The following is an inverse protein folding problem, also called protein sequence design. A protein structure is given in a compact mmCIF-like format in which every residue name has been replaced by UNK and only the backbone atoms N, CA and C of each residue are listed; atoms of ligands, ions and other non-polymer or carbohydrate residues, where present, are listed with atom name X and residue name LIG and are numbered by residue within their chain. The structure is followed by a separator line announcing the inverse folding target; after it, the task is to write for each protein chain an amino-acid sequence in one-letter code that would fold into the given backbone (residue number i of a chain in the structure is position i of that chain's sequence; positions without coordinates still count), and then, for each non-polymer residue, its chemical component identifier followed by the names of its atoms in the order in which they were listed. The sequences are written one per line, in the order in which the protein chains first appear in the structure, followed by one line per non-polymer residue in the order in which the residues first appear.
data_IF_943256959832
#
_entry.id   IF_943256959832
#
_cell.length_a   1.000
_cell.length_b   1.000
_cell.length_c   1.000
_cell.angle_alpha   90.00
_cell.angle_beta   90.00
_cell.angle_gamma   90.00
#
_symmetry.space_group_name_H-M   'P 1'
#
loop_
_entity.id
_entity.type
_entity.pdbx_description
1 polymer ?
#
# COMPACT_ATOMS: atom_id res chain seq x y z
N UNK A 1 -17.61 6.83 14.32
CA UNK A 1 -16.82 7.70 13.45
C UNK A 1 -17.01 7.81 12.28
N UNK A 2 -16.74 8.95 11.67
CA UNK A 2 -16.66 8.94 10.20
C UNK A 2 -15.32 8.47 9.50
N UNK A 3 -15.31 7.73 8.10
CA UNK A 3 -14.20 7.51 7.67
C UNK A 3 -13.07 8.02 7.58
N UNK A 4 -12.66 9.64 7.40
CA UNK A 4 -11.80 10.11 7.79
C UNK A 4 -11.08 10.23 9.02
N UNK A 5 -11.88 10.07 10.16
CA UNK A 5 -11.86 9.66 11.48
C UNK A 5 -10.95 8.75 11.52
N UNK A 6 -11.54 7.56 11.17
CA UNK A 6 -10.86 6.35 11.49
C UNK A 6 -10.06 5.70 10.04
N UNK A 7 -9.53 6.68 9.29
CA UNK A 7 -8.43 6.67 8.47
C UNK A 7 -7.17 7.61 9.24
N UNK A 8 -7.19 8.45 9.92
CA UNK A 8 -6.83 9.59 11.12
C UNK A 8 -6.07 8.22 11.75
N UNK A 9 -6.83 7.74 12.61
CA UNK A 9 -6.50 6.61 13.66
C UNK A 9 -5.88 5.39 12.91
N UNK A 10 -6.10 4.37 12.41
CA UNK A 10 -5.45 3.36 11.24
C UNK A 10 -3.65 4.28 10.94
N UNK A 11 -3.89 5.58 10.04
CA UNK A 11 -2.37 6.10 9.97
C UNK A 11 -1.53 6.50 11.11
N UNK A 12 -2.32 6.74 12.24
CA UNK A 12 -1.27 6.60 13.90
C UNK A 12 -0.91 5.77 14.19
N UNK A 13 -1.90 4.79 14.02
CA UNK A 13 -1.26 3.37 14.45
C UNK A 13 -0.36 2.77 13.56
N UNK A 14 -0.52 3.13 12.09
CA UNK A 14 0.93 2.46 11.39
C UNK A 14 1.99 3.43 11.56
N UNK A 15 1.74 4.35 11.72
CA UNK A 15 3.28 5.39 12.14
C UNK A 15 3.58 4.88 12.71
N UNK A 16 2.93 4.78 14.19
CA UNK A 16 3.72 4.13 15.66
C UNK A 16 4.45 3.04 15.27
N UNK A 17 3.98 2.06 14.21
CA UNK A 17 4.29 0.70 14.00
C UNK A 17 5.78 1.00 13.47
N UNK A 18 5.76 1.41 12.12
CA UNK A 18 6.85 2.21 11.23
C UNK A 18 8.11 2.68 11.98
N UNK A 19 7.57 3.97 13.24
CA UNK A 19 8.68 4.20 14.40
C UNK A 19 9.37 2.80 15.21
N UNK A 20 9.00 2.08 15.61
CA UNK A 20 9.33 1.43 16.36
C UNK A 20 10.04 0.49 15.20
N UNK A 21 10.32 0.27 13.73
CA UNK A 21 11.35 -0.61 13.08
C UNK A 21 11.99 0.32 12.10
N UNK A 22 12.53 1.44 12.95
CA UNK A 22 12.52 2.62 11.78
C UNK A 22 14.41 2.36 12.02
N UNK A 23 14.93 1.03 12.68
CA UNK A 23 16.52 1.64 13.21
C UNK A 23 16.81 0.21 11.69
N UNK A 24 15.85 -0.92 11.62
CA UNK A 24 15.93 -1.89 10.83
C UNK A 24 15.99 -1.66 9.36
N UNK A 25 17.67 -2.66 8.90
CA UNK A 25 17.95 -2.67 7.43
C UNK A 25 16.18 -2.66 6.21
N UNK A 26 15.78 -3.29 6.01
CA UNK A 26 14.68 -3.71 5.80
C UNK A 26 12.97 -3.93 6.44
N UNK A 27 12.13 -2.77 5.72
CA UNK A 27 10.75 -3.21 6.33
C UNK A 27 10.14 -3.24 4.94
N UNK A 28 8.93 -4.39 5.18
CA UNK A 28 8.06 -4.58 4.66
C UNK A 28 6.98 -4.29 4.91
N UNK A 29 5.67 -3.49 4.11
CA UNK A 29 4.79 -2.56 4.75
C UNK A 29 3.47 -3.59 3.95
N UNK A 30 3.18 -4.32 5.23
CA UNK A 30 1.61 -4.96 4.61
C UNK A 30 0.21 -4.14 4.63
N UNK A 31 -0.69 -3.74 3.85
CA UNK A 31 -2.25 -3.03 4.22
C UNK A 31 -2.88 -4.27 2.78
N UNK A 32 -4.48 -4.24 3.46
CA UNK A 32 -5.21 -4.43 2.99
C UNK A 32 -5.80 -3.63 1.75
N UNK A 33 -5.51 -3.03 1.96
CA UNK A 33 -6.25 -1.74 0.91
C UNK A 33 -4.80 -1.10 0.43
N UNK A 34 -5.17 -0.24 -0.77
CA UNK A 34 -4.61 0.21 -2.02
C UNK A 34 -3.70 1.73 -1.10
N UNK A 35 -2.33 1.31 -1.53
CA UNK A 35 -0.63 2.88 -0.97
C UNK A 35 -1.03 3.49 -2.20
N UNK A 36 -1.08 2.88 -3.30
CA UNK A 36 -0.80 4.12 -4.43
C UNK A 36 -1.59 3.69 -5.86
N UNK A 37 -2.29 4.92 -6.30
CA UNK A 37 -3.01 5.17 -6.93
C UNK A 37 -2.94 3.79 -8.46
N UNK A 38 -1.58 3.73 -8.62
CA UNK A 38 -0.88 2.85 -9.75
C UNK A 38 -1.56 1.29 -10.28
N UNK A 39 -2.18 1.17 -8.83
CA UNK A 39 -3.13 -0.28 -9.00
C UNK A 39 -4.84 -0.03 -9.07
N UNK A 40 -5.16 1.60 -8.88
CA UNK A 40 -6.55 1.75 -9.05
C UNK A 40 -6.94 1.72 -10.33
N UNK A 41 -8.37 0.98 -10.80
CA UNK A 41 -8.81 0.77 -11.96
C UNK A 41 -9.39 2.42 -12.17
N UNK A 42 -9.46 3.09 -12.95
CA UNK A 42 -10.37 4.25 -13.56
C UNK A 42 -10.89 4.18 -14.74
N UNK A 43 -12.30 4.87 -15.10
CA UNK A 43 -12.89 4.43 -16.37
C UNK A 43 -13.82 5.54 -16.13
N UNK A 44 -14.58 5.95 -17.04
CA UNK A 44 -15.02 6.87 -17.51
C UNK A 44 -16.37 6.48 -17.19
N UNK A 45 -16.87 6.02 -15.58
CA UNK A 45 -18.48 5.43 -15.22
C UNK A 45 -18.20 5.75 -14.06
N UNK A 46 -19.03 6.57 -12.97
CA UNK A 46 -19.65 7.13 -12.44
C UNK A 46 -19.53 5.91 -10.88
N UNK A 47 -19.86 4.88 -11.44
CA UNK A 47 -19.96 3.77 -10.61
C UNK A 47 -18.35 2.96 -10.36
N UNK A 48 -17.30 2.97 -11.07
CA UNK A 48 -16.50 2.82 -11.06
C UNK A 48 -15.63 3.79 -9.96
N UNK A 49 -15.84 5.50 -10.02
CA UNK A 49 -15.54 6.51 -9.11
C UNK A 49 -16.06 6.23 -7.66
N UNK A 50 -17.29 5.65 -7.46
CA UNK A 50 -17.75 5.08 -6.17
C UNK A 50 -17.29 4.35 -5.35
N UNK A 51 -16.68 3.09 -6.58
CA UNK A 51 -16.47 1.70 -6.27
C UNK A 51 -14.49 2.08 -5.63
N UNK A 52 -13.61 2.96 -6.36
CA UNK A 52 -12.72 4.08 -6.01
C UNK A 52 -12.72 4.47 -4.50
N UNK A 53 -13.43 5.05 -4.37
CA UNK A 53 -13.62 5.93 -2.80
C UNK A 53 -13.38 5.03 -1.92
N UNK A 54 -13.50 3.53 -2.13
CA UNK A 54 -13.43 2.66 -1.05
C UNK A 54 -12.26 1.88 -1.09
N UNK A 55 -11.23 2.00 -1.66
CA UNK A 55 -10.25 1.03 -2.42
C UNK A 55 -8.95 1.11 -1.70
N UNK A 56 -8.87 2.32 -1.37
CA UNK A 56 -7.72 2.96 -0.29
C UNK A 56 -7.77 4.08 0.31
N UNK A 57 -5.71 4.83 0.14
CA UNK A 57 -6.27 6.21 0.62
C UNK A 57 -4.59 6.52 0.04
N UNK A 58 -4.36 7.69 -0.92
CA UNK A 58 -2.90 8.39 -1.29
C UNK A 58 -2.34 8.32 0.36
N UNK A 59 -2.82 9.05 1.32
CA UNK A 59 -2.29 9.08 2.36
C UNK A 59 -1.57 7.99 3.25
N UNK A 60 -1.95 6.79 3.18
CA UNK A 60 -1.32 5.74 3.24
C UNK A 60 0.30 5.58 2.27
N UNK A 61 0.49 5.77 1.04
CA UNK A 61 1.32 5.58 0.54
C UNK A 61 2.40 6.78 0.51
N UNK A 62 1.53 7.84 0.93
CA UNK A 62 2.60 9.24 1.73
C UNK A 62 3.39 8.52 2.76
N UNK A 63 2.53 8.26 4.01
CA UNK A 63 3.24 7.96 4.96
C UNK A 63 4.12 6.67 4.61
N UNK A 64 4.15 5.56 4.05
CA UNK A 64 5.13 4.82 3.70
C UNK A 64 6.24 5.18 3.40
N UNK A 65 6.20 6.37 1.76
CA UNK A 65 7.16 7.04 1.25
C UNK A 65 8.11 8.36 2.28
N UNK A 66 8.08 8.31 3.49
CA UNK A 66 8.74 8.78 4.64
C UNK A 66 9.37 8.13 5.31
N UNK A 67 9.54 6.71 5.02
CA UNK A 67 10.20 5.61 5.53
C UNK A 67 11.24 4.99 4.78
N UNK A 68 12.59 5.36 4.82
CA UNK A 68 13.29 5.23 3.98
C UNK A 68 13.62 3.21 3.74
N UNK A 69 13.99 2.87 5.18
CA UNK A 69 13.85 1.41 5.70
C UNK A 69 12.60 0.47 4.98
N UNK A 70 11.76 1.42 4.87
CA UNK A 70 10.39 0.59 3.66
C UNK A 70 10.63 0.36 2.48
N UNK A 71 11.21 -0.79 2.16
CA UNK A 71 11.96 -1.07 0.79
C UNK A 71 10.94 -2.02 -0.29
N UNK A 72 9.32 -2.50 0.64
CA UNK A 72 8.61 -3.13 0.21
C UNK A 72 7.42 -3.01 0.81
N UNK A 73 6.11 -3.09 -0.41
CA UNK A 73 5.01 -2.54 0.45
C UNK A 73 4.09 -3.70 -0.41
N UNK A 74 3.09 -4.71 0.25
CA UNK A 74 2.48 -5.62 -0.17
C UNK A 74 0.92 -5.33 0.42
N UNK A 75 0.01 -4.87 -1.11
CA UNK A 75 -1.70 -4.87 -1.16
C UNK A 75 -2.45 -5.93 -1.54
N UNK A 76 -3.52 -5.10 -1.47
CA UNK A 76 -4.88 -6.12 -2.22
C UNK A 76 -5.82 -5.56 -2.56
N UNK A 77 -7.08 -5.68 -2.39
CA UNK A 77 -8.38 -5.26 -2.42
C UNK A 77 -8.73 -5.29 -3.78
N UNK A 78 -7.79 -5.09 -4.60
CA UNK A 78 -8.57 -4.54 -6.17
C UNK A 78 -9.23 -5.86 -6.97
N UNK A 79 -8.42 -7.42 -6.33
CA UNK A 79 -8.58 -8.27 -6.99
C UNK A 79 -7.68 -8.82 -8.29
N UNK A 80 -6.95 -7.69 -8.60
CA UNK A 80 -6.03 -7.40 -9.29
C UNK A 80 -4.12 -8.03 -8.61
N UNK A 81 -3.50 -8.78 -9.87
CA UNK A 81 -2.64 -8.85 -9.00
C UNK A 81 -1.64 -7.68 -9.78
N UNK A 82 -0.22 -7.43 -9.27
CA UNK A 82 0.48 -6.54 -10.54
C UNK A 82 1.59 -6.28 -9.48
N UNK A 83 2.91 -5.61 -9.98
CA UNK A 83 4.11 -4.82 -9.33
C UNK A 83 4.00 -3.64 -9.72
N UNK A 84 5.20 -2.95 -8.92
CA UNK A 84 5.37 -1.35 -9.81
C UNK A 84 6.48 -0.71 -8.52
N UNK A 85 7.59 -0.13 -9.27
CA UNK A 85 8.29 0.43 -8.55
C UNK A 85 7.89 1.90 -8.39
N UNK A 86 7.45 2.38 -7.20
CA UNK A 86 7.39 3.51 -6.55
C UNK A 86 8.51 4.63 -6.50
N UNK A 87 9.00 6.00 -6.99
CA UNK A 87 10.06 6.39 -6.74
C UNK A 87 9.30 7.46 -5.46
N UNK A 88 10.57 7.57 -4.69
CA UNK A 88 10.97 8.19 -3.33
C UNK A 88 11.41 9.75 -3.83
N UNK A 89 11.21 11.15 -3.44
CA UNK A 89 11.91 11.86 -3.16
C UNK A 89 13.36 12.09 -2.84
N UNK A 90 13.76 10.98 -1.89
CA UNK A 90 15.27 11.15 -1.41
C UNK A 90 14.72 9.38 -0.50
N UNK A 91 16.04 8.87 -1.30
CA UNK A 91 16.22 7.25 -0.96
C UNK A 91 15.93 6.34 -1.77
N UNK A 92 16.10 4.71 -2.00
CA UNK A 92 15.42 3.99 -2.50
C UNK A 92 13.72 4.21 -2.89
N UNK A 93 13.32 3.85 -4.16
CA UNK A 93 11.91 3.21 -4.68
C UNK A 93 11.51 2.40 -3.26
N UNK A 94 10.54 2.16 -3.68
CA UNK A 94 9.65 1.06 -2.77
C UNK A 94 9.21 0.08 -3.99
N UNK A 95 9.74 -1.03 -3.47
CA UNK A 95 9.16 -1.79 -4.72
C UNK A 95 7.85 -2.49 -4.42
N UNK A 96 6.52 -2.08 -4.76
CA UNK A 96 5.01 -2.42 -4.27
C UNK A 96 4.11 -4.21 -4.99
N UNK A 97 3.82 -4.63 -4.63
CA UNK A 97 3.05 -5.90 -4.93
C UNK A 97 1.19 -5.57 -4.79
N UNK A 98 0.91 -5.50 -5.80
CA UNK A 98 -0.55 -5.64 -5.50
C UNK A 98 -1.11 -7.20 -5.53
N UNK A 99 -1.63 -7.72 -4.40
CA UNK A 99 -1.49 -9.55 -4.56
C UNK A 99 -3.36 -9.62 -4.70
N UNK A 100 -3.48 -10.34 -5.88
CA UNK A 100 -4.95 -10.98 -6.22
C UNK A 100 -5.21 -12.38 -5.30
N UNK A 101 -5.94 -12.64 -4.59
CA UNK A 101 -6.32 -13.68 -4.07
C UNK A 101 -6.55 -14.43 -5.20
N UNK A 102 -6.22 -15.82 -5.62
CA UNK A 102 -6.62 -16.60 -6.91
C UNK A 102 -7.14 -17.88 -5.53
N UNK A 103 -8.52 -18.50 -5.81
CA UNK A 103 -8.26 -19.51 -4.86
C UNK A 103 -7.96 -21.35 -4.67
N UNK A 104 -7.04 -21.32 -3.90
CA UNK A 104 -6.12 -22.72 -3.51
C UNK A 104 -4.53 -22.44 -4.44
N UNK A 105 -4.71 -20.72 -5.04
CA UNK A 105 -2.98 -20.47 -4.99
C UNK A 105 -2.43 -19.42 -4.54
N UNK A 106 -1.47 -19.59 -3.79
CA UNK A 106 -0.89 -18.98 -2.47
C UNK A 106 0.17 -17.98 -3.99
N UNK A 107 -0.07 -16.36 -3.27
CA UNK A 107 1.04 -15.17 -4.19
C UNK A 107 2.72 -16.03 -3.73
N UNK A 108 3.44 -16.10 -4.05
CA UNK A 108 5.00 -16.58 -3.87
C UNK A 108 5.33 -14.71 -4.23
N UNK A 109 6.11 -14.18 -3.52
CA UNK A 109 6.89 -13.09 -3.76
C UNK A 109 8.57 -13.23 -3.40
N UNK A 110 9.28 -13.00 -4.57
CA UNK A 110 10.63 -13.16 -4.20
C UNK A 110 10.78 -12.17 -3.79
N UNK A 111 11.53 -11.48 -2.87
CA UNK A 111 12.31 -9.87 -2.48
C UNK A 111 13.90 -10.25 -2.63
N UNK A 112 14.38 -9.48 -3.11
CA UNK A 112 16.38 -9.90 -2.68
C UNK A 112 16.21 -8.43 -1.89
N UNK A 113 17.41 -9.19 -0.72
CA UNK A 113 17.54 -8.59 0.62
C UNK A 113 19.02 -8.15 0.64
#
# INVERSE_FOLDING_TARGET
FSDKAFLRLCLKRLKRQLKRVRKLKTVVAVTHHIPFKEFVVTRDDPRWDFNNAFQGAESLGALLLRYRNVRYSICGHTHRGGSATIPRRKGSPITVFNVSGRPLRPTIIDMEA
#
